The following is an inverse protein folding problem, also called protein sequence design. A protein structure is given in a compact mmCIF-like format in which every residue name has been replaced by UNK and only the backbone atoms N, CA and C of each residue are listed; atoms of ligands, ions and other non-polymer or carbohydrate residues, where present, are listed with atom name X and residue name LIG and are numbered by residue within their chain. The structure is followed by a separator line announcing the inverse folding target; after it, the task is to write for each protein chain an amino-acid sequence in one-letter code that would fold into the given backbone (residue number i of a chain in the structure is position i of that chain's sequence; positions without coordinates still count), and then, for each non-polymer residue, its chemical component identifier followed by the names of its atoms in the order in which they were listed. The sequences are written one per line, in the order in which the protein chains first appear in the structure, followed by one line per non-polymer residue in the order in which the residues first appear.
data_IF_046690918248
#
_entry.id   IF_046690918248
#
_cell.length_a   1.000
_cell.length_b   1.000
_cell.length_c   1.000
_cell.angle_alpha   90.00
_cell.angle_beta   90.00
_cell.angle_gamma   90.00
#
_symmetry.space_group_name_H-M   'P 1'
#
loop_
_entity.id
_entity.type
_entity.pdbx_description
1 polymer ?
#
# COMPACT_ATOMS: atom_id res chain seq x y z
N UNK A 1 54.43 29.53 -40.43
CA UNK A 1 53.41 29.43 -40.09
C UNK A 1 52.87 28.74 -40.24
N UNK A 2 52.32 27.76 -39.56
CA UNK A 2 51.63 26.45 -39.85
C UNK A 2 50.26 27.05 -39.05
N UNK A 3 49.10 26.96 -39.61
CA UNK A 3 48.14 26.97 -39.14
C UNK A 3 46.93 25.64 -39.01
N UNK A 4 46.77 24.90 -37.46
CA UNK A 4 46.41 23.75 -37.09
C UNK A 4 44.90 24.23 -37.06
N UNK A 5 44.36 22.91 -38.37
CA UNK A 5 42.93 22.95 -37.87
C UNK A 5 42.32 21.75 -37.44
N UNK A 6 41.13 22.48 -37.18
CA UNK A 6 40.66 21.75 -35.65
C UNK A 6 39.22 21.67 -36.11
N UNK A 7 39.46 20.15 -36.95
CA UNK A 7 37.95 19.59 -36.74
C UNK A 7 37.07 19.33 -35.70
N UNK A 8 35.81 20.02 -35.30
CA UNK A 8 35.17 19.73 -34.28
C UNK A 8 34.03 18.81 -34.66
N UNK A 9 34.24 17.43 -34.33
CA UNK A 9 33.66 16.15 -34.42
C UNK A 9 32.46 16.28 -33.91
N UNK A 10 31.11 16.45 -34.74
CA UNK A 10 29.20 16.86 -34.16
C UNK A 10 29.15 15.55 -34.01
N UNK A 11 28.87 15.58 -32.46
CA UNK A 11 28.33 14.24 -31.66
C UNK A 11 26.80 13.92 -32.45
N UNK A 12 26.49 13.27 -33.33
CA UNK A 12 25.12 12.44 -33.65
C UNK A 12 24.54 12.29 -32.03
N UNK A 13 23.89 12.92 -32.09
CA UNK A 13 22.54 12.31 -31.30
C UNK A 13 21.33 11.69 -31.80
N UNK A 14 21.70 10.35 -31.92
CA UNK A 14 21.00 9.17 -32.10
C UNK A 14 18.98 9.64 -31.58
N UNK A 15 18.50 10.20 -31.51
CA UNK A 15 16.89 10.36 -31.87
C UNK A 15 16.62 8.69 -31.55
N UNK A 16 15.93 8.20 -30.15
CA UNK A 16 16.02 7.13 -30.35
C UNK A 16 14.35 7.39 -31.28
N UNK A 17 14.18 6.09 -32.17
CA UNK A 17 13.20 5.77 -32.97
C UNK A 17 11.95 5.93 -32.25
N UNK A 18 10.62 6.60 -32.48
CA UNK A 18 9.24 6.45 -31.67
C UNK A 18 8.71 4.81 -32.42
N UNK A 19 8.45 4.29 -31.30
CA UNK A 19 7.97 2.84 -31.64
C UNK A 19 6.25 2.82 -32.55
N UNK A 20 7.11 2.25 -33.50
CA UNK A 20 5.81 2.02 -34.34
C UNK A 20 5.34 1.23 -34.37
N UNK A 21 4.45 0.34 -33.40
CA UNK A 21 3.56 -0.40 -33.23
C UNK A 21 1.97 0.06 -32.29
N UNK A 22 1.31 -0.41 -32.79
CA UNK A 22 -0.08 -0.42 -31.69
C UNK A 22 0.40 0.19 -30.15
N UNK A 23 0.02 1.04 -29.49
CA UNK A 23 -0.01 1.04 -27.60
C UNK A 23 -0.77 0.20 -27.45
N UNK A 24 -0.20 -0.17 -26.09
CA UNK A 24 0.06 -1.58 -25.20
C UNK A 24 -0.71 -0.95 -24.28
N UNK A 25 -2.73 -1.21 -23.90
CA UNK A 25 -3.13 -1.17 -22.97
C UNK A 25 -2.67 -2.08 -21.86
N UNK A 26 -2.85 -1.53 -20.82
CA UNK A 26 -2.17 -2.00 -19.47
C UNK A 26 -3.29 -1.90 -18.71
N UNK A 27 -4.09 -2.08 -18.04
CA UNK A 27 -4.74 -2.48 -16.41
C UNK A 27 -3.59 -2.64 -15.25
N UNK A 28 -4.18 -1.52 -14.58
CA UNK A 28 -3.18 -1.29 -13.18
C UNK A 28 -4.02 -1.38 -12.24
N UNK A 29 -4.26 -3.11 -11.62
CA UNK A 29 -5.15 -2.74 -9.88
C UNK A 29 -4.27 -2.12 -8.76
N UNK A 30 -4.90 -1.25 -7.82
CA UNK A 30 -4.47 -0.63 -6.55
C UNK A 30 -5.04 -0.77 -5.43
N UNK A 31 -5.97 0.29 -5.13
CA UNK A 31 -6.67 0.39 -4.07
C UNK A 31 -7.88 1.39 -3.62
N UNK A 32 -8.22 1.41 -2.60
CA UNK A 32 -9.13 2.69 -2.58
C UNK A 32 -8.61 4.17 -2.78
N UNK A 33 -9.64 5.01 -3.29
CA UNK A 33 -8.96 6.31 -4.13
C UNK A 33 -8.60 7.63 -3.04
N UNK A 34 -8.44 7.01 -1.86
CA UNK A 34 -8.61 7.84 -0.16
C UNK A 34 -6.51 7.07 -0.16
N UNK A 35 -6.67 6.00 -0.01
CA UNK A 35 -5.10 5.36 -0.36
C UNK A 35 -4.01 5.65 -1.10
N UNK A 36 -3.11 5.70 -0.92
CA UNK A 36 -1.47 5.53 -1.46
C UNK A 36 -1.41 4.72 -2.61
N UNK A 37 -1.43 3.49 -2.81
CA UNK A 37 -1.55 2.60 -3.92
C UNK A 37 -2.05 3.67 -5.00
N UNK A 38 -3.39 3.69 -5.53
CA UNK A 38 -3.94 4.91 -5.69
C UNK A 38 -3.34 5.74 -6.82
N UNK A 39 -3.30 6.71 -5.55
CA UNK A 39 -2.50 7.97 -5.89
C UNK A 39 -1.17 7.79 -6.59
N UNK A 40 -0.67 6.74 -5.99
CA UNK A 40 0.95 6.40 -6.48
C UNK A 40 0.87 5.68 -7.72
N UNK A 41 -0.13 5.37 -8.00
CA UNK A 41 -0.63 3.97 -9.58
C UNK A 41 -0.45 5.20 -10.33
N UNK A 42 -1.16 6.64 -9.90
CA UNK A 42 -1.57 7.50 -11.09
C UNK A 42 -0.49 8.02 -11.17
N UNK A 43 0.36 8.27 -10.29
CA UNK A 43 1.48 8.78 -11.00
C UNK A 43 2.93 8.46 -11.26
N UNK A 44 2.54 6.80 -11.62
CA UNK A 44 3.35 6.02 -12.37
C UNK A 44 3.14 5.89 -13.77
N UNK A 45 1.68 5.61 -13.70
CA UNK A 45 0.92 5.96 -14.93
C UNK A 45 1.15 6.87 -15.63
N UNK A 46 0.44 8.29 -15.25
CA UNK A 46 1.30 9.32 -15.71
C UNK A 46 2.33 9.75 -16.27
N UNK A 47 3.13 9.55 -15.52
CA UNK A 47 4.61 9.55 -15.72
C UNK A 47 5.18 8.51 -17.03
N UNK A 48 4.71 7.00 -17.28
CA UNK A 48 5.00 5.92 -18.11
C UNK A 48 4.09 6.65 -19.40
N UNK A 49 2.78 7.18 -19.45
CA UNK A 49 1.64 7.34 -20.69
C UNK A 49 2.29 8.59 -21.12
N UNK A 50 3.35 9.46 -20.57
CA UNK A 50 3.63 10.48 -20.89
C UNK A 50 4.54 10.74 -22.17
N UNK A 51 5.77 9.33 -21.79
CA UNK A 51 7.13 9.18 -22.87
C UNK A 51 6.69 8.38 -23.84
N UNK A 52 5.72 8.55 -24.84
CA UNK A 52 5.19 7.52 -25.56
C UNK A 52 6.34 6.09 -26.22
N UNK A 53 6.12 5.66 -24.91
CA UNK A 53 7.15 4.47 -24.96
C UNK A 53 6.15 2.64 -25.75
N UNK A 54 5.18 3.22 -25.91
CA UNK A 54 4.27 1.77 -26.63
C UNK A 54 3.49 1.43 -25.52
N UNK A 55 2.84 1.74 -24.47
CA UNK A 55 2.37 1.56 -23.42
C UNK A 55 1.42 2.82 -22.86
N UNK A 56 0.19 2.06 -22.38
CA UNK A 56 -0.74 2.83 -21.57
C UNK A 56 -1.16 2.40 -20.62
N UNK A 57 -1.41 2.99 -19.68
CA UNK A 57 -1.55 2.35 -18.16
C UNK A 57 -2.98 2.82 -17.73
N UNK A 58 -3.84 2.44 -17.26
CA UNK A 58 -5.62 2.24 -17.02
C UNK A 58 -5.32 2.00 -15.61
N UNK A 59 -5.00 3.27 -14.37
CA UNK A 59 -5.57 2.37 -12.81
C UNK A 59 -7.02 2.46 -12.20
N UNK A 60 -6.76 1.10 -12.10
CA UNK A 60 -8.41 0.71 -11.44
C UNK A 60 -8.00 0.80 -9.68
N UNK A 61 -9.08 1.32 -9.28
CA UNK A 61 -9.45 1.52 -7.90
C UNK A 61 -10.06 -0.24 -7.65
N UNK A 62 -9.57 -0.98 -6.18
CA UNK A 62 -9.40 -1.91 -6.11
C UNK A 62 -10.15 -2.52 -4.52
N UNK A 63 -10.45 -3.70 -4.00
CA UNK A 63 -10.66 -4.20 -2.61
C UNK A 63 -9.20 -4.31 -1.88
N UNK A 64 -7.95 -3.68 -2.62
CA UNK A 64 -6.50 -3.94 -2.64
C UNK A 64 -5.85 -5.10 -2.61
N UNK A 65 -4.86 -5.48 -1.28
CA UNK A 65 -3.80 -6.80 -2.43
C UNK A 65 -4.11 -8.17 -2.52
N UNK A 66 -5.02 -8.90 -2.20
CA UNK A 66 -5.84 -10.32 -2.14
C UNK A 66 -6.66 -9.90 -3.14
N UNK A 67 -7.22 -9.16 -3.90
CA UNK A 67 -8.18 -8.48 -4.53
C UNK A 67 -7.00 -8.50 -6.31
N UNK A 68 -6.37 -7.97 -6.03
CA UNK A 68 -5.01 -7.46 -7.06
C UNK A 68 -4.45 -9.19 -7.34
N UNK A 69 -3.96 -9.27 -6.43
CA UNK A 69 -3.42 -11.06 -6.82
C UNK A 69 -4.24 -11.85 -7.57
N UNK A 70 -5.50 -11.71 -7.65
CA UNK A 70 -6.57 -12.66 -8.03
C UNK A 70 -6.20 -11.89 -9.61
N UNK A 71 -6.99 -10.78 -9.69
CA UNK A 71 -6.64 -9.90 -10.71
C UNK A 71 -5.71 -10.07 -12.14
N UNK A 72 -4.49 -9.94 -10.94
CA UNK A 72 -3.28 -10.51 -11.68
C UNK A 72 -3.18 -12.00 -12.56
N UNK A 73 -3.46 -13.13 -11.51
CA UNK A 73 -3.42 -14.34 -11.73
C UNK A 73 -4.72 -14.54 -12.92
N UNK A 74 -5.28 -13.96 -13.09
CA UNK A 74 -6.53 -14.86 -13.90
C UNK A 74 -6.71 -13.87 -14.73
N UNK A 75 -5.39 -12.80 -15.25
CA UNK A 75 -5.52 -12.51 -16.23
C UNK A 75 -6.58 -11.06 -16.33
N UNK A 76 -6.83 -10.37 -15.55
CA UNK A 76 -7.69 -9.10 -15.43
C UNK A 76 -6.70 -7.91 -14.88
N UNK A 77 -6.28 -7.87 -14.68
CA UNK A 77 -4.94 -6.68 -14.71
C UNK A 77 -4.02 -7.37 -15.05
N UNK A 78 -3.07 -6.08 -15.61
CA UNK A 78 -1.51 -6.42 -16.14
C UNK A 78 -0.71 -6.15 -15.10
N UNK A 79 -0.84 -5.19 -14.05
CA UNK A 79 0.23 -5.02 -12.91
C UNK A 79 -0.84 -4.93 -12.05
N UNK A 80 -0.52 -4.89 -10.27
CA UNK A 80 -1.06 -4.47 -9.68
C UNK A 80 -0.01 -3.95 -7.97
N UNK A 81 -0.86 -2.89 -7.24
CA UNK A 81 0.35 -2.80 -6.40
C UNK A 81 -0.41 -3.85 -4.97
N UNK A 82 0.46 -4.31 -4.60
CA UNK A 82 0.01 -5.35 -3.50
C UNK A 82 1.43 -5.18 -2.14
N UNK A 83 0.96 -5.73 -1.12
CA UNK A 83 1.75 -5.39 0.23
C UNK A 83 2.51 -7.31 0.33
N UNK A 84 3.71 -6.76 0.47
CA UNK A 84 4.68 -7.59 0.29
C UNK A 84 4.39 -9.27 0.70
N UNK A 85 3.56 -9.11 2.30
CA UNK A 85 3.39 -10.17 2.54
C UNK A 85 2.00 -10.79 2.94
N UNK A 86 1.48 -10.25 2.05
CA UNK A 86 0.62 -10.96 1.00
C UNK A 86 0.96 -11.59 0.04
N UNK A 87 1.59 -10.98 -0.87
CA UNK A 87 2.40 -11.54 -2.04
C UNK A 87 3.11 -12.92 -1.74
N UNK A 88 3.53 -12.75 -0.72
CA UNK A 88 3.86 -14.32 -0.25
C UNK A 88 3.51 -15.13 0.90
N UNK A 89 2.30 -14.97 1.32
CA UNK A 89 0.71 -15.86 1.56
C UNK A 89 0.06 -16.26 0.35
N UNK A 90 -0.12 -15.41 -0.89
CA UNK A 90 -0.49 -16.17 -2.31
C UNK A 90 0.29 -17.09 -2.67
N UNK A 91 1.64 -17.02 -2.71
CA UNK A 91 2.50 -17.45 -3.40
C UNK A 91 2.39 -19.40 -2.95
N UNK A 92 2.75 -18.65 -1.55
CA UNK A 92 2.93 -20.30 -0.72
C UNK A 92 1.42 -20.87 -0.14
N UNK A 93 0.41 -19.86 -0.57
CA UNK A 93 -1.20 -21.06 -0.29
C UNK A 93 -1.46 -20.82 1.48
N UNK A 94 -0.70 -19.80 1.94
CA UNK A 94 -0.77 -19.65 3.39
C UNK A 94 -1.46 -18.22 3.85
N UNK A 95 -2.07 -18.35 5.21
CA UNK A 95 -3.03 -17.39 5.84
C UNK A 95 -4.21 -16.90 4.85
N UNK A 96 -4.40 -15.79 4.18
CA UNK A 96 -5.26 -15.48 3.89
C UNK A 96 -5.71 -16.45 2.41
N UNK A 97 -4.56 -17.01 2.32
CA UNK A 97 -5.14 -18.08 1.15
C UNK A 97 -4.69 -19.42 1.32
N UNK A 98 -4.83 -19.89 2.76
CA UNK A 98 -4.76 -20.93 3.32
C UNK A 98 -6.29 -21.81 2.69
N UNK A 99 -7.25 -21.01 2.56
CA UNK A 99 -8.57 -22.06 2.22
C UNK A 99 -8.52 -22.12 0.31
N UNK A 100 -8.05 -20.79 -0.14
CA UNK A 100 -8.08 -20.87 -1.44
C UNK A 100 -7.08 -21.80 -2.38
N UNK A 101 -6.03 -22.03 -1.73
CA UNK A 101 -5.08 -22.36 -2.51
C UNK A 101 -3.91 -21.37 -2.66
N UNK A 102 -2.88 -21.75 -3.28
CA UNK A 102 -1.77 -20.37 -3.97
C UNK A 102 -2.18 -20.00 -5.03
N UNK A 103 -2.13 -19.05 -5.24
CA UNK A 103 -1.66 -17.88 -6.89
C UNK A 103 -0.58 -17.83 -6.58
N UNK A 104 -0.17 -17.98 -7.95
CA UNK A 104 1.52 -18.02 -8.49
C UNK A 104 1.70 -17.30 -10.00
N UNK A 105 0.43 -16.95 -10.33
CA UNK A 105 0.52 -16.70 -11.64
C UNK A 105 0.46 -14.66 -11.76
N UNK A 106 2.04 -14.42 -10.90
CA UNK A 106 2.54 -12.88 -11.20
C UNK A 106 3.84 -13.05 -10.93
N UNK A 107 4.46 -11.80 -10.87
CA UNK A 107 5.70 -11.35 -10.99
C UNK A 107 6.16 -10.30 -10.00
N UNK A 108 6.77 -10.41 -8.80
CA UNK A 108 7.07 -9.29 -8.13
C UNK A 108 8.19 -8.15 -9.57
N UNK A 109 7.85 -7.27 -9.59
CA UNK A 109 8.66 -6.08 -10.53
C UNK A 109 9.63 -5.05 -9.62
N UNK A 110 8.92 -4.69 -8.67
CA UNK A 110 9.49 -3.89 -7.48
C UNK A 110 8.84 -3.66 -5.96
N UNK A 111 9.81 -3.35 -4.90
CA UNK A 111 9.41 -2.83 -3.97
C UNK A 111 9.48 -1.58 -3.75
N UNK A 112 8.27 -0.93 -3.62
CA UNK A 112 8.14 0.65 -3.93
C UNK A 112 8.14 1.92 -2.60
N UNK A 113 7.72 1.72 -1.56
CA UNK A 113 7.81 2.56 -0.90
C UNK A 113 7.21 1.66 0.87
N UNK A 114 7.10 2.38 1.87
CA UNK A 114 7.22 1.59 3.17
C UNK A 114 5.43 1.94 3.49
N UNK A 115 4.72 0.68 3.22
CA UNK A 115 3.86 0.48 4.18
C UNK A 115 3.58 0.93 5.72
N UNK A 116 3.05 1.86 5.97
CA UNK A 116 2.99 1.95 7.94
C UNK A 116 1.47 2.13 8.42
N UNK A 117 1.97 0.63 9.41
CA UNK A 117 0.44 0.28 10.26
C UNK A 117 -0.17 1.88 10.91
N UNK A 118 -1.01 2.28 10.48
CA UNK A 118 -1.32 3.35 11.19
C UNK A 118 -2.70 2.96 11.81
N UNK A 119 -2.75 3.36 13.18
CA UNK A 119 -3.93 3.27 14.36
C UNK A 119 -4.50 4.00 14.50
N UNK A 120 -5.46 4.67 13.73
CA UNK A 120 -6.45 6.31 14.10
C UNK A 120 -7.23 6.16 14.83
N UNK A 121 -7.44 7.24 16.12
CA UNK A 121 -8.24 6.96 16.91
C UNK A 121 -8.81 8.48 17.14
N UNK A 122 -10.11 8.72 18.16
CA UNK A 122 -10.80 10.37 18.12
C UNK A 122 -10.19 11.21 19.02
N UNK A 123 -9.00 10.03 19.70
CA UNK A 123 -8.21 10.94 20.72
C UNK A 123 -8.24 10.57 22.27
N UNK A 124 -9.28 9.91 22.56
CA UNK A 124 -10.02 9.40 23.99
C UNK A 124 -9.16 8.28 24.21
N UNK A 125 -8.92 7.44 23.42
CA UNK A 125 -8.40 6.33 23.30
C UNK A 125 -6.12 6.31 23.33
N UNK A 126 -5.47 5.77 24.17
CA UNK A 126 -4.22 5.76 23.93
C UNK A 126 -3.64 5.01 23.91
N UNK A 127 -3.91 3.97 24.09
CA UNK A 127 -2.95 2.17 23.58
C UNK A 127 -3.80 1.46 22.86
N UNK A 128 -3.52 0.60 22.38
CA UNK A 128 -3.55 -0.36 21.66
C UNK A 128 -4.61 -1.65 22.30
N UNK A 129 -3.96 -1.50 23.61
CA UNK A 129 -4.86 -2.02 24.97
C UNK A 129 -6.36 -1.60 24.93
N UNK A 130 -6.45 -0.41 24.89
CA UNK A 130 -7.99 0.07 24.77
C UNK A 130 -8.76 -0.32 24.05
N UNK A 131 -8.14 -0.50 22.93
CA UNK A 131 -9.44 -1.29 21.98
C UNK A 131 -10.44 -2.45 22.17
N UNK A 132 -10.52 -3.23 23.17
CA UNK A 132 -10.79 -4.14 23.38
C UNK A 132 -12.47 -3.79 24.35
N UNK A 133 -13.30 -4.24 23.33
CA UNK A 133 -14.59 -3.45 23.31
C UNK A 133 -15.01 -2.57 22.60
N UNK A 134 -13.76 -2.30 21.83
CA UNK A 134 -14.37 -0.91 20.92
C UNK A 134 -14.85 -1.63 19.39
N UNK A 135 -15.07 -0.71 18.78
CA UNK A 135 -15.81 -0.36 17.34
C UNK A 135 -14.60 -0.13 16.53
N UNK A 136 -14.23 -1.25 15.63
CA UNK A 136 -12.78 -0.89 15.03
C UNK A 136 -12.75 -1.16 13.64
N UNK A 137 -13.08 -0.21 12.86
CA UNK A 137 -12.66 -0.73 11.60
C UNK A 137 -10.90 -1.11 11.13
N UNK A 138 -11.03 -2.62 10.88
CA UNK A 138 -9.88 -2.95 10.07
C UNK A 138 -9.48 -3.45 8.84
N UNK A 139 -9.90 -2.64 8.04
CA UNK A 139 -9.98 -2.60 6.59
C UNK A 139 -10.98 -3.17 6.11
N UNK A 140 -10.60 -3.46 4.58
CA UNK A 140 -12.17 -3.97 3.67
C UNK A 140 -11.59 -5.59 3.87
N UNK A 141 -12.79 -6.08 3.66
CA UNK A 141 -12.55 -7.55 4.23
C UNK A 141 -11.83 -8.11 3.01
N UNK A 142 -10.97 -9.11 3.87
CA UNK A 142 -10.01 -9.88 3.06
C UNK A 142 -8.88 -8.96 2.60
N UNK A 143 -8.34 -7.44 2.57
CA UNK A 143 -7.47 -6.55 2.61
C UNK A 143 -6.28 -7.20 3.56
N UNK A 144 -5.08 -7.20 2.79
CA UNK A 144 -3.87 -6.97 3.71
C UNK A 144 -4.30 -6.51 4.82
N UNK A 145 -4.59 -4.86 5.08
CA UNK A 145 -4.73 -4.03 6.13
C UNK A 145 -5.57 -5.06 7.52
N UNK A 146 -6.29 -5.89 7.04
CA UNK A 146 -7.16 -6.76 7.97
C UNK A 146 -6.56 -7.63 8.78
N UNK A 147 -5.61 -8.32 7.92
CA UNK A 147 -4.32 -9.18 8.38
C UNK A 147 -3.42 -8.65 9.39
N UNK A 148 -3.34 -7.17 8.77
CA UNK A 148 -1.89 -6.55 9.69
C UNK A 148 -2.50 -6.21 10.64
N UNK A 149 -3.88 -5.64 10.90
CA UNK A 149 -4.98 -5.68 11.93
C UNK A 149 -4.98 -6.20 12.92
N UNK A 150 -5.37 -7.63 12.22
CA UNK A 150 -5.28 -8.96 13.27
C UNK A 150 -3.93 -9.39 13.88
N UNK A 151 -3.05 -9.25 13.16
CA UNK A 151 -1.63 -9.70 13.63
C UNK A 151 -1.07 -8.80 14.55
N UNK A 152 -1.61 -7.52 14.64
CA UNK A 152 -1.07 -6.58 15.58
C UNK A 152 -2.09 -6.73 16.99
N UNK A 153 -3.32 -6.91 16.47
CA UNK A 153 -3.60 -7.28 17.83
C UNK A 153 -3.93 -8.11 18.75
N UNK A 154 -3.50 -9.48 17.86
CA UNK A 154 -2.86 -10.63 18.32
C UNK A 154 -2.02 -10.35 19.20
N UNK A 155 -0.77 -9.80 18.88
CA UNK A 155 1.02 -9.47 19.17
C UNK A 155 0.27 -8.86 20.98
N UNK A 156 -1.25 -8.17 21.54
CA UNK A 156 -1.01 -7.18 22.26
C UNK A 156 -2.30 -8.48 22.86
N UNK A 157 -2.22 -9.88 22.29
CA UNK A 157 -3.37 -10.33 23.29
C UNK A 157 -4.85 -10.38 23.13
N UNK A 158 -5.12 -9.69 22.07
CA UNK A 158 -6.68 -8.94 21.61
C UNK A 158 -6.57 -9.85 20.64
N UNK A 159 -7.64 -10.30 20.15
CA UNK A 159 -8.76 -11.13 19.00
C UNK A 159 -9.65 -10.45 18.24
N UNK A 160 -10.45 -10.68 17.41
CA UNK A 160 -11.11 -10.16 16.65
C UNK A 160 -12.34 -10.17 17.44
N UNK A 161 -12.57 -11.24 18.29
CA UNK A 161 -13.71 -11.69 19.08
C UNK A 161 -13.92 -10.57 20.74
N UNK A 162 -12.86 -10.06 20.71
CA UNK A 162 -12.44 -8.91 21.72
C UNK A 162 -12.88 -7.61 21.35
N UNK A 163 -12.97 -7.35 20.30
CA UNK A 163 -13.71 -6.25 19.26
C UNK A 163 -14.97 -6.41 18.74
N UNK A 164 -15.60 -5.06 18.11
CA UNK A 164 -16.56 -5.25 17.32
C UNK A 164 -16.19 -4.69 15.67
N UNK A 165 -15.77 -5.66 15.36
CA UNK A 165 -15.02 -5.24 13.95
C UNK A 165 -16.08 -4.98 12.58
N UNK A 166 -15.69 -4.03 12.13
CA UNK A 166 -16.00 -3.19 10.96
C UNK A 166 -14.79 -3.99 10.13
N UNK A 167 -15.55 -3.52 8.99
CA UNK A 167 -14.84 -4.08 7.21
C UNK A 167 -15.18 -2.64 6.42
N UNK A 168 -14.22 -1.58 6.25
CA UNK A 168 -14.75 -0.50 5.45
C UNK A 168 -13.27 0.05 5.30
N UNK A 169 -13.20 0.33 4.05
CA UNK A 169 -11.96 1.16 3.26
C UNK A 169 -11.59 2.52 3.82
N UNK A 170 -10.79 3.00 3.55
CA UNK A 170 -9.62 4.55 4.70
C UNK A 170 -10.91 5.57 4.55
N UNK A 171 -11.26 6.05 3.83
CA UNK A 171 -12.30 6.70 3.22
C UNK A 171 -13.63 6.43 4.61
N UNK A 172 -14.35 5.39 4.08
CA UNK A 172 -15.44 5.16 4.85
C UNK A 172 -15.36 5.33 6.32
N UNK A 173 -13.68 4.79 6.43
CA UNK A 173 -13.54 4.70 7.71
C UNK A 173 -13.54 5.86 8.95
N UNK A 174 -12.74 6.93 8.07
CA UNK A 174 -12.04 8.17 8.36
C UNK A 174 -13.83 8.82 8.54
N UNK A 175 -14.72 8.67 7.66
CA UNK A 175 -16.04 8.92 8.11
C UNK A 175 -17.06 8.74 8.94
N UNK A 176 -16.79 7.61 9.05
CA UNK A 176 -17.29 6.68 10.41
C UNK A 176 -16.63 6.97 11.62
N UNK A 177 -15.19 7.67 11.39
CA UNK A 177 -14.29 7.42 12.98
C UNK A 177 -15.21 8.85 13.06
N UNK A 178 -15.28 10.32 12.50
CA UNK A 178 -15.71 11.29 12.62
C UNK A 178 -17.19 11.45 13.01
N UNK A 179 -18.04 10.10 12.25
CA UNK A 179 -19.49 10.51 12.61
C UNK A 179 -19.75 9.59 14.02
N UNK A 180 -18.47 9.57 14.79
CA UNK A 180 -18.90 8.16 16.01
C UNK A 180 -19.42 7.36 15.77
N UNK A 181 -19.01 6.63 14.52
CA UNK A 181 -20.00 5.38 14.53
C UNK A 181 -18.51 4.02 15.08
N UNK A 182 -17.61 3.54 14.54
CA UNK A 182 -16.36 3.69 15.17
C UNK A 182 -15.38 4.30 16.25
N UNK A 183 -14.81 3.84 17.16
CA UNK A 183 -13.57 4.31 17.94
C UNK A 183 -12.57 4.32 17.45
N UNK A 184 -12.17 3.35 16.38
CA UNK A 184 -10.43 3.45 15.47
C UNK A 184 -11.02 2.51 14.44
N UNK A 185 -9.79 2.94 13.65
CA UNK A 185 -9.47 2.30 12.52
C UNK A 185 -8.24 2.03 12.09
N UNK A 186 -7.74 0.93 11.27
CA UNK A 186 -6.25 0.35 11.30
C UNK A 186 -6.26 0.93 9.61
N UNK A 187 -5.20 1.04 9.36
CA UNK A 187 -4.55 1.98 8.02
C UNK A 187 -3.42 1.61 7.62
N UNK A 188 -3.21 0.91 6.91
CA UNK A 188 -1.35 -0.16 6.51
C UNK A 188 -1.61 0.97 4.69
N UNK A 189 -0.96 2.17 4.65
CA UNK A 189 -0.76 2.71 4.06
C UNK A 189 0.71 3.34 3.47
N UNK A 190 0.86 4.51 2.76
CA UNK A 190 2.31 5.57 2.60
C UNK A 190 1.31 6.30 3.80
N UNK A 191 2.75 6.61 4.56
CA UNK A 191 2.46 8.39 5.60
C UNK A 191 2.96 9.37 5.03
N UNK A 192 2.29 10.50 4.87
CA UNK A 192 0.90 10.51 5.50
C UNK A 192 -0.10 9.88 4.20
N UNK A 193 -1.30 9.52 5.06
CA UNK A 193 -2.23 9.01 4.12
C UNK A 193 -3.57 9.94 4.16
N UNK A 194 -3.60 10.10 2.45
CA UNK A 194 -5.02 11.15 2.10
C UNK A 194 -6.22 11.09 2.95
N UNK A 195 -6.90 10.21 3.46
CA UNK A 195 -8.02 9.60 4.35
C UNK A 195 -8.06 10.10 5.96
N UNK A 196 -6.35 10.10 6.06
CA UNK A 196 -6.44 10.55 7.69
C UNK A 196 -5.81 12.20 7.66
N UNK A 197 -5.40 12.66 6.46
CA UNK A 197 -4.41 14.04 6.52
C UNK A 197 -6.07 14.47 6.26
N UNK A 198 -7.25 13.79 5.37
CA UNK A 198 -8.61 14.70 5.37
C UNK A 198 -9.41 15.03 6.67
N UNK A 199 -9.47 13.61 7.34
CA UNK A 199 -10.12 13.87 8.97
C UNK A 199 -9.18 14.83 9.56
N UNK A 200 -7.68 14.94 9.83
CA UNK A 200 -7.32 15.52 10.71
C UNK A 200 -7.62 17.10 10.65
N UNK A 201 -7.58 17.56 8.78
CA UNK A 201 -8.23 18.91 8.92
C UNK A 201 -9.42 19.39 9.84
N UNK A 202 -10.44 18.67 10.09
CA UNK A 202 -11.73 19.06 10.74
C UNK A 202 -11.99 18.13 11.82
N UNK A 203 -11.05 17.16 12.57
CA UNK A 203 -11.48 16.60 13.54
C UNK A 203 -10.15 16.07 14.54
N UNK A 204 -10.00 16.07 15.69
CA UNK A 204 -9.10 16.35 16.14
C UNK A 204 -8.97 13.63 16.13
N UNK A 205 -7.41 13.92 16.23
CA UNK A 205 -7.43 12.73 15.75
C UNK A 205 -6.07 12.31 17.21
N UNK A 206 -6.00 10.57 17.27
CA UNK A 206 -4.60 10.65 18.10
C UNK A 206 -3.84 9.19 16.92
N UNK A 207 -2.77 8.97 17.30
CA UNK A 207 -2.27 7.94 16.42
C UNK A 207 -1.51 6.47 17.56
N UNK A 208 -2.06 5.98 17.45
CA UNK A 208 -1.37 4.51 18.42
C UNK A 208 -0.12 4.17 18.13
N UNK A 209 0.67 4.23 19.12
CA UNK A 209 1.59 3.65 19.04
C UNK A 209 1.73 1.74 18.88
N UNK A 210 2.86 1.08 18.08
CA UNK A 210 3.02 0.07 18.36
C UNK A 210 4.39 -0.36 19.30
N UNK A 211 4.51 -0.86 20.42
CA UNK A 211 6.08 -0.30 20.86
C UNK A 211 6.37 -1.21 20.95
N UNK A 212 8.03 -1.47 21.05
CA UNK A 212 9.12 -2.37 20.60
C UNK A 212 9.07 -3.50 21.05
N UNK A 213 8.18 -4.17 22.58
CA UNK A 213 7.69 -5.07 22.73
C UNK A 213 6.89 -6.15 21.86
N UNK A 214 6.18 -5.63 21.64
CA UNK A 214 5.03 -5.71 20.58
C UNK A 214 5.34 -5.68 19.08
N UNK A 215 5.95 -5.01 18.55
CA UNK A 215 6.70 -4.55 17.17
C UNK A 215 7.89 -5.68 17.26
N UNK A 216 8.44 -5.99 17.72
CA UNK A 216 9.70 -7.09 18.08
C UNK A 216 8.80 -8.66 18.21
N UNK A 217 7.63 -8.72 18.53
CA UNK A 217 6.62 -10.06 18.72
C UNK A 217 6.33 -10.59 17.23
N UNK A 218 5.46 -9.55 16.49
CA UNK A 218 5.39 -9.11 15.32
C UNK A 218 6.49 -9.52 14.62
N UNK A 219 7.42 -8.74 14.77
CA UNK A 219 8.55 -9.27 13.33
C UNK A 219 9.38 -10.87 13.49
N UNK A 220 8.98 -11.03 15.22
CA UNK A 220 9.41 -12.43 15.00
C UNK A 220 8.68 -13.43 14.51
N UNK A 221 7.68 -13.53 14.36
CA UNK A 221 6.21 -14.06 13.83
C UNK A 221 6.14 -13.84 12.51
N UNK A 222 6.28 -13.36 12.22
CA UNK A 222 5.91 -12.34 11.00
C UNK A 222 6.94 -11.41 10.52
N UNK A 223 8.35 -12.25 9.51
CA UNK A 223 9.21 -11.70 9.59
C UNK A 223 9.65 -10.55 7.71
N UNK A 224 8.12 -9.85 7.68
CA UNK A 224 8.01 -8.52 6.77
C UNK A 224 7.65 -7.25 7.80
N UNK A 225 7.51 -7.48 8.78
CA UNK A 225 7.68 -6.03 9.56
C UNK A 225 8.84 -6.06 9.67
N UNK A 226 8.82 -4.50 9.80
CA UNK A 226 9.85 -3.23 10.27
C UNK A 226 9.52 -2.63 11.10
N UNK A 227 10.19 -1.90 12.21
CA UNK A 227 9.68 -0.75 12.95
C UNK A 227 9.72 0.36 12.02
N UNK A 228 9.40 1.54 12.61
CA UNK A 228 8.71 2.26 11.96
C UNK A 228 8.27 3.56 12.63
N UNK A 229 8.54 5.22 11.97
CA UNK A 229 8.62 6.41 12.94
C UNK A 229 8.11 7.49 12.22
N UNK A 230 6.68 7.69 12.42
CA UNK A 230 5.99 8.32 11.52
C UNK A 230 6.15 9.60 12.27
N UNK A 231 6.88 10.49 11.59
CA UNK A 231 7.73 11.77 11.97
C UNK A 231 6.47 12.54 12.16
N UNK A 232 6.53 13.43 13.78
CA UNK A 232 5.77 14.47 14.28
C UNK A 232 5.29 15.96 12.88
N UNK A 233 3.89 15.74 13.35
CA UNK A 233 3.74 16.66 12.17
C UNK A 233 3.61 16.59 10.67
N UNK A 234 3.26 15.30 10.31
CA UNK A 234 3.11 14.38 9.23
C UNK A 234 1.08 14.53 9.18
N UNK A 235 0.42 14.56 10.27
CA UNK A 235 -1.09 15.25 10.28
C UNK A 235 -1.17 15.99 11.56
N UNK A 236 -2.23 16.92 11.25
CA UNK A 236 -2.09 17.70 11.71
C UNK A 236 -2.97 17.73 13.27
N UNK A 237 -2.34 18.00 14.68
CA UNK A 237 -2.70 17.95 16.02
C UNK A 237 -1.90 16.48 16.12
N UNK A 238 -1.17 15.70 15.55
CA UNK A 238 -0.22 14.77 15.87
C UNK A 238 1.24 15.81 15.88
N UNK A 239 1.80 16.26 16.44
CA UNK A 239 3.15 16.86 16.76
C UNK A 239 4.04 16.35 17.02
N UNK A 240 4.20 15.03 17.79
CA UNK A 240 5.27 13.89 18.16
C UNK A 240 5.42 12.52 17.31
N UNK A 241 6.59 12.38 17.21
CA UNK A 241 7.15 11.26 16.31
C UNK A 241 5.89 9.65 17.05
N UNK A 242 5.33 9.24 16.39
CA UNK A 242 4.88 8.32 16.41
C UNK A 242 5.45 6.50 15.82
N UNK A 243 5.63 5.74 16.84
CA UNK A 243 6.40 4.77 16.41
C UNK A 243 5.27 3.52 16.04
N UNK A 244 5.32 2.76 15.16
CA UNK A 244 4.90 1.63 14.80
C UNK A 244 5.56 0.81 13.80
N UNK A 245 4.57 0.09 13.39
CA UNK A 245 5.48 -1.09 12.03
C UNK A 245 5.25 -1.18 10.47
N UNK A 246 5.82 -1.58 9.38
CA UNK A 246 5.41 -1.34 8.67
C UNK A 246 5.90 -2.49 7.66
N UNK A 247 5.19 -2.86 6.62
CA UNK A 247 5.60 -4.06 5.23
C UNK A 247 5.81 -3.56 4.28
N UNK A 248 6.22 -3.66 3.11
CA UNK A 248 6.82 -2.91 2.35
C UNK A 248 5.53 -3.00 0.46
N UNK A 249 4.94 -2.00 0.42
CA UNK A 249 4.27 -1.92 -1.46
C UNK A 249 5.38 -2.97 -2.20
N UNK A 250 4.38 -3.25 -2.79
CA UNK A 250 5.46 -4.54 -3.71
C UNK A 250 4.57 -4.05 -5.44
N UNK A 251 5.12 -3.82 -6.83
CA UNK A 251 4.54 -3.99 -8.14
C UNK A 251 4.69 -5.07 -8.14
N UNK A 252 3.47 -5.94 -8.89
CA UNK A 252 3.38 -7.29 -9.41
C UNK A 252 3.07 -6.66 -10.57
N UNK A 253 3.53 -7.66 -11.63
CA UNK A 253 3.00 -8.21 -13.08
C UNK A 253 2.32 -9.24 -13.64
N UNK A 254 1.76 -9.27 -14.35
CA UNK A 254 1.17 -10.89 -15.07
C UNK A 254 2.41 -11.41 -15.54
N UNK A 255 2.65 -12.84 -15.55
CA UNK A 255 3.43 -13.69 -16.26
C UNK A 255 3.87 -13.51 -18.12
N UNK A 256 2.40 -12.69 -18.15
CA UNK A 256 2.03 -12.80 -19.70
C UNK A 256 2.54 -11.66 -20.26
N UNK A 257 3.50 -10.31 -19.74
CA UNK A 257 3.83 -9.62 -20.38
C UNK A 257 4.88 -9.49 -20.79
N UNK A 258 5.60 -9.20 -21.58
CA UNK A 258 6.83 -9.22 -21.93
C UNK A 258 7.85 -8.91 -21.09
N UNK A 259 9.33 -9.16 -20.96
CA UNK A 259 10.37 -8.61 -20.25
C UNK A 259 10.48 -7.07 -21.15
N UNK A 260 10.19 -6.68 -22.09
CA UNK A 260 10.38 -5.40 -22.18
C UNK A 260 9.13 -4.49 -22.03
N UNK A 261 8.05 -4.85 -22.19
CA UNK A 261 7.24 -3.86 -21.25
C UNK A 261 6.83 -3.65 -19.81
N UNK A 262 8.02 -4.72 -19.45
CA UNK A 262 7.89 -4.35 -17.58
C UNK A 262 9.18 -3.90 -17.46
#
# INVERSE_FOLDING_TARGET
AAAADTTAAAAETTAAAAPSGDVQKLTMGTGGTTGTYYAYGGVIANVLNSKDIGVNINVQSTGASKANIYLVNDGEADLATVQNDVMDYAYNGTDLFAEEGAAKDFTAVAALYAEVCQIVTSGDIKSVDELKGKRVSVGDAGSGVEFNARQILEAYGISFDDIQVNNLGFGDSADALKDGKIDAFFCTAGAPTTAIVELATTNTINLLTVDDEHAKILADAHPFYTTYSIPGGSYKGVDDDVQTVAIKATLIASPKLSEETV
#
